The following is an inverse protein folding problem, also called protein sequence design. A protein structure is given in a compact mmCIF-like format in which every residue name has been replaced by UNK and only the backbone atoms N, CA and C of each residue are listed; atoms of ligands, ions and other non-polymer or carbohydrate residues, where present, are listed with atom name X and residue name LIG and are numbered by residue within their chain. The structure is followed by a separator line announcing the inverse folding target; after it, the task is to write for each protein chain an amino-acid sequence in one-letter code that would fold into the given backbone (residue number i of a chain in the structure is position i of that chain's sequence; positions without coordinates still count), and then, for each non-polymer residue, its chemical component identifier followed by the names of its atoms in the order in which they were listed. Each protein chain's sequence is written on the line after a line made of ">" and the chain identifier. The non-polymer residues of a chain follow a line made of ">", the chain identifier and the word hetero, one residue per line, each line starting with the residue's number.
data_IF_254823723743
#
_entry.id   IF_254823723743
#
_cell.length_a   1.000
_cell.length_b   1.000
_cell.length_c   1.000
_cell.angle_alpha   90.00
_cell.angle_beta   90.00
_cell.angle_gamma   90.00
#
_symmetry.space_group_name_H-M   'P 1'
#
loop_
_entity.id
_entity.type
_entity.pdbx_description
1 polymer ?
#
# COMPACT_ATOMS: atom_id res chain seq x y z
N UNK A 1 -39.03 3.25 16.61
CA UNK A 1 -37.52 3.45 15.70
C UNK A 1 -37.98 3.04 14.48
N UNK A 2 -37.34 3.68 13.26
CA UNK A 2 -37.68 2.75 12.02
C UNK A 2 -36.51 2.00 12.04
N UNK A 3 -36.29 0.71 11.48
CA UNK A 3 -35.35 -0.09 11.61
C UNK A 3 -34.65 0.03 10.31
N UNK A 4 -33.28 0.67 10.80
CA UNK A 4 -32.96 0.93 9.67
C UNK A 4 -32.30 -0.60 8.58
N UNK A 5 -33.16 -0.35 7.50
CA UNK A 5 -32.61 -1.64 6.50
C UNK A 5 -31.55 -1.25 5.80
N UNK A 6 -30.66 -2.59 5.97
CA UNK A 6 -28.96 -2.31 4.66
C UNK A 6 -29.38 -2.34 3.68
N UNK A 7 -28.58 -1.65 2.57
CA UNK A 7 -28.63 -1.01 1.27
C UNK A 7 -28.77 -3.28 0.43
N UNK A 8 -29.75 -2.86 -0.34
CA UNK A 8 -29.98 -3.91 -1.10
C UNK A 8 -28.42 -4.56 -1.58
N UNK A 9 -28.08 -5.90 -1.20
CA UNK A 9 -26.99 -6.86 -2.07
C UNK A 9 -26.70 -6.80 -3.03
N UNK A 10 -26.08 -7.11 -4.58
CA UNK A 10 -26.16 -7.45 -5.38
C UNK A 10 -25.52 -8.84 -5.00
N UNK A 11 -25.46 -9.92 -6.13
CA UNK A 11 -25.82 -11.53 -5.90
C UNK A 11 -24.13 -11.24 -5.70
N UNK A 12 -23.29 -10.63 -7.10
CA UNK A 12 -22.04 -11.02 -6.85
C UNK A 12 -21.05 -10.47 -5.30
N UNK A 13 -21.66 -9.55 -4.87
CA UNK A 13 -21.28 -9.13 -3.38
C UNK A 13 -21.69 -9.79 -2.29
N UNK A 14 -23.00 -10.74 -2.51
CA UNK A 14 -23.61 -12.00 -1.38
C UNK A 14 -22.70 -12.93 -1.67
N UNK A 15 -21.96 -13.50 -2.77
CA UNK A 15 -21.15 -13.95 -2.73
C UNK A 15 -19.78 -14.05 -2.70
N UNK A 16 -19.26 -12.66 -2.56
CA UNK A 16 -18.37 -12.77 -1.58
C UNK A 16 -18.45 -12.84 -0.35
N UNK A 17 -19.34 -12.14 0.38
CA UNK A 17 -19.21 -12.53 1.95
C UNK A 17 -19.81 -13.57 2.48
N UNK A 18 -20.56 -14.57 1.34
CA UNK A 18 -20.55 -16.18 1.57
C UNK A 18 -18.95 -16.77 1.45
N UNK A 19 -18.63 -16.71 0.83
CA UNK A 19 -17.18 -16.80 0.56
C UNK A 19 -16.41 -16.61 1.48
N UNK A 20 -16.17 -15.50 2.72
CA UNK A 20 -15.72 -14.80 3.48
C UNK A 20 -15.95 -15.98 4.72
N UNK A 21 -17.36 -16.17 5.05
CA UNK A 21 -18.11 -17.19 6.16
C UNK A 21 -17.64 -18.11 5.60
N UNK A 22 -16.92 -18.81 5.20
CA UNK A 22 -16.91 -20.53 4.64
C UNK A 22 -15.08 -20.74 4.81
N UNK A 23 -14.28 -19.16 4.68
CA UNK A 23 -13.23 -19.32 4.86
C UNK A 23 -12.87 -19.28 6.74
N UNK A 24 -14.08 -18.14 6.97
CA UNK A 24 -13.89 -18.41 8.45
C UNK A 24 -13.93 -19.71 9.45
N UNK A 25 -15.49 -20.35 8.31
CA UNK A 25 -15.60 -21.66 9.18
C UNK A 25 -14.16 -22.52 8.80
N UNK A 26 -13.97 -22.59 7.55
CA UNK A 26 -12.81 -23.44 7.53
C UNK A 26 -11.65 -23.26 8.23
N UNK A 27 -11.27 -22.04 8.70
CA UNK A 27 -10.49 -21.56 9.40
C UNK A 27 -10.54 -21.75 10.72
N UNK A 28 -11.66 -22.17 11.64
CA UNK A 28 -12.17 -22.44 13.00
C UNK A 28 -12.32 -23.48 12.99
N UNK A 29 -12.89 -24.77 11.99
CA UNK A 29 -12.69 -26.02 12.02
C UNK A 29 -11.35 -26.44 12.02
N UNK A 30 -10.07 -26.09 11.31
CA UNK A 30 -8.54 -26.14 11.22
C UNK A 30 -8.09 -26.10 12.81
N UNK A 31 -8.64 -25.14 13.56
CA UNK A 31 -8.44 -25.29 14.93
C UNK A 31 -9.09 -26.17 15.90
N UNK A 32 -9.79 -26.64 15.28
CA UNK A 32 -11.04 -27.66 16.20
C UNK A 32 -11.91 -26.74 17.27
N UNK A 33 -11.74 -25.74 17.26
CA UNK A 33 -12.59 -25.21 18.07
C UNK A 33 -14.27 -25.46 17.43
N UNK A 34 -14.56 -25.79 18.47
CA UNK A 34 -16.21 -25.55 18.35
C UNK A 34 -17.52 -24.60 18.24
N UNK A 35 -18.27 -24.74 18.07
CA UNK A 35 -19.23 -23.43 17.75
C UNK A 35 -19.60 -22.77 19.02
N UNK A 36 -19.84 -23.57 20.14
CA UNK A 36 -20.01 -22.61 21.45
C UNK A 36 -18.67 -21.95 21.42
N UNK A 37 -17.99 -22.40 21.89
CA UNK A 37 -16.62 -21.66 22.75
C UNK A 37 -15.75 -20.73 21.32
N UNK A 38 -16.01 -20.69 20.03
CA UNK A 38 -15.83 -19.82 19.38
C UNK A 38 -16.75 -18.83 19.15
N UNK A 39 -18.14 -18.99 19.36
CA UNK A 39 -19.17 -18.02 19.76
C UNK A 39 -18.82 -17.00 20.96
N UNK A 40 -18.66 -17.97 22.17
CA UNK A 40 -18.21 -17.18 23.39
C UNK A 40 -17.04 -16.54 23.28
N UNK A 41 -15.48 -16.63 22.66
CA UNK A 41 -14.60 -15.76 22.02
C UNK A 41 -14.67 -14.94 21.30
N UNK A 42 -15.98 -14.94 20.51
CA UNK A 42 -16.28 -13.71 19.01
C UNK A 42 -16.93 -13.03 20.36
N UNK A 43 -17.64 -12.75 21.90
CA UNK A 43 -18.51 -12.37 22.59
C UNK A 43 -19.79 -12.28 21.80
N UNK A 44 -20.20 -13.42 20.80
CA UNK A 44 -21.41 -13.67 20.54
C UNK A 44 -22.29 -14.67 20.51
N UNK A 45 -23.83 -14.80 20.09
CA UNK A 45 -24.38 -16.02 20.07
C UNK A 45 -23.65 -16.99 18.72
N UNK A 46 -24.53 -18.40 18.89
CA UNK A 46 -24.82 -19.60 18.56
C UNK A 46 -25.00 -18.72 16.75
N UNK A 47 -25.77 -18.50 17.17
CA UNK A 47 -27.07 -17.95 15.86
C UNK A 47 -25.92 -17.03 15.25
N UNK A 48 -25.72 -15.89 16.06
CA UNK A 48 -25.26 -14.88 15.17
C UNK A 48 -23.69 -15.44 14.57
N UNK A 49 -22.88 -16.66 15.26
CA UNK A 49 -21.57 -17.43 14.78
C UNK A 49 -22.24 -17.79 13.39
N UNK A 50 -23.84 -18.46 13.08
CA UNK A 50 -23.97 -19.46 12.37
C UNK A 50 -24.12 -18.68 11.01
N UNK A 51 -24.90 -17.52 10.94
CA UNK A 51 -25.29 -16.51 10.17
C UNK A 51 -23.58 -15.65 9.44
N UNK A 52 -22.78 -15.32 10.89
CA UNK A 52 -21.49 -15.06 9.95
C UNK A 52 -21.07 -16.03 9.45
N UNK A 53 -20.89 -17.09 9.70
CA UNK A 53 -20.21 -18.54 8.62
C UNK A 53 -21.07 -18.67 7.48
N UNK A 54 -22.64 -18.35 7.29
CA UNK A 54 -23.29 -18.54 6.05
C UNK A 54 -22.92 -16.94 5.32
N UNK A 55 -22.17 -16.01 5.68
CA UNK A 55 -22.10 -14.92 5.14
C UNK A 55 -23.31 -13.97 4.65
N UNK A 56 -23.88 -13.93 5.64
CA UNK A 56 -25.05 -12.90 6.39
C UNK A 56 -24.73 -11.25 6.34
N UNK A 57 -25.39 -10.55 5.71
CA UNK A 57 -24.93 -9.10 5.85
C UNK A 57 -25.73 -8.55 6.94
N UNK A 58 -26.66 -8.82 7.30
CA UNK A 58 -27.33 -8.35 8.40
C UNK A 58 -26.26 -8.22 9.83
N UNK A 59 -25.25 -9.03 9.33
CA UNK A 59 -23.93 -9.28 10.77
C UNK A 59 -23.25 -8.22 10.40
N UNK A 60 -23.62 -7.35 11.75
CA UNK A 60 -21.93 -6.02 11.76
C UNK A 60 -21.24 -6.58 11.17
N UNK A 61 -20.25 -5.71 10.82
CA UNK A 61 -18.96 -6.18 10.42
C UNK A 61 -18.06 -6.17 11.73
N UNK A 62 -18.13 -5.63 12.97
CA UNK A 62 -17.69 -6.17 14.06
C UNK A 62 -17.39 -7.47 14.49
N UNK A 63 -18.61 -8.28 14.34
CA UNK A 63 -18.79 -9.48 14.49
C UNK A 63 -17.79 -10.35 13.58
N UNK A 64 -17.55 -9.77 12.35
CA UNK A 64 -16.32 -10.48 11.36
C UNK A 64 -15.08 -9.92 12.17
N UNK A 65 -14.82 -9.22 12.55
CA UNK A 65 -13.90 -8.80 12.77
C UNK A 65 -13.53 -9.29 14.33
N UNK A 66 -14.23 -9.85 15.13
CA UNK A 66 -13.96 -10.11 16.60
C UNK A 66 -13.93 -11.55 16.14
N UNK A 67 -14.68 -12.61 14.73
CA UNK A 67 -14.08 -13.54 14.24
C UNK A 67 -12.93 -13.72 13.70
N UNK A 68 -12.39 -12.89 13.36
CA UNK A 68 -10.55 -12.81 13.00
C UNK A 68 -9.88 -12.80 13.99
N UNK A 69 -9.75 -11.60 14.87
CA UNK A 69 -9.11 -11.78 16.07
C UNK A 69 -9.35 -13.08 16.98
N UNK A 70 -10.66 -13.52 17.01
CA UNK A 70 -10.21 -15.06 17.96
C UNK A 70 -9.86 -16.57 17.42
N UNK A 71 -9.19 -16.29 15.82
CA UNK A 71 -8.86 -16.55 15.24
C UNK A 71 -7.36 -16.88 15.31
N UNK A 72 -6.77 -15.18 15.87
CA UNK A 72 -5.66 -14.39 15.39
C UNK A 72 -5.61 -14.03 14.17
N UNK A 73 -6.16 -14.01 13.39
CA UNK A 73 -6.15 -13.26 12.02
C UNK A 73 -6.68 -11.74 12.17
N UNK A 74 -6.36 -10.91 13.38
CA UNK A 74 -6.59 -10.04 13.24
C UNK A 74 -5.60 -8.67 11.72
N UNK A 75 -4.68 -8.91 12.06
CA UNK A 75 -3.68 -8.46 11.10
C UNK A 75 -4.13 -8.90 9.74
N UNK A 76 -5.05 -9.53 9.23
CA UNK A 76 -4.95 -9.48 8.02
C UNK A 76 -6.18 -8.44 7.48
N UNK A 77 -6.67 -8.00 8.07
CA UNK A 77 -7.66 -6.54 7.99
C UNK A 77 -6.96 -5.32 7.15
N UNK A 78 -5.56 -5.52 7.93
CA UNK A 78 -4.98 -4.32 7.51
C UNK A 78 -4.35 -4.63 5.75
N UNK A 79 -4.42 -5.66 5.25
CA UNK A 79 -4.49 -5.95 3.83
C UNK A 79 -5.19 -5.48 2.77
N UNK A 80 -6.82 -5.10 4.07
CA UNK A 80 -7.67 -5.03 3.18
C UNK A 80 -7.59 -3.34 2.77
N UNK A 81 -7.88 -3.24 1.25
CA UNK A 81 -7.28 -2.04 0.42
C UNK A 81 -5.95 -1.18 0.51
N UNK A 82 -5.15 -1.98 1.07
CA UNK A 82 -3.47 -1.78 1.46
C UNK A 82 -2.94 -0.80 -0.15
N UNK A 83 -3.91 -1.72 -0.79
CA UNK A 83 -2.95 -1.17 -2.50
C UNK A 83 -3.99 -1.40 -3.27
N UNK A 84 -4.61 0.40 -3.48
CA UNK A 84 -5.69 0.88 -4.58
C UNK A 84 -4.85 1.53 -5.57
N UNK A 85 -4.11 0.57 -6.43
CA UNK A 85 -3.35 0.95 -7.83
C UNK A 85 -4.00 1.41 -8.83
N UNK A 86 -5.27 1.29 -8.84
CA UNK A 86 -6.24 2.19 -9.88
C UNK A 86 -6.42 3.59 -9.55
N UNK A 87 -7.25 3.84 -8.07
CA UNK A 87 -6.96 4.83 -7.24
C UNK A 87 -6.26 5.63 -7.41
N UNK A 88 -4.52 5.35 -7.14
CA UNK A 88 -3.30 5.90 -7.64
C UNK A 88 -3.18 6.28 -8.82
N UNK A 89 -3.06 5.88 -9.95
CA UNK A 89 -3.03 5.99 -11.86
C UNK A 89 -4.14 7.45 -11.79
N UNK A 90 -5.22 7.74 -10.86
CA UNK A 90 -6.18 8.34 -11.51
C UNK A 90 -5.86 9.43 -10.93
N UNK A 91 -5.35 9.61 -9.55
CA UNK A 91 -4.92 10.43 -9.06
C UNK A 91 -3.85 10.67 -9.56
N UNK A 92 -2.64 10.66 -9.97
CA UNK A 92 -1.29 10.70 -10.81
C UNK A 92 -2.30 11.49 -12.40
N UNK A 93 -3.01 11.01 -12.85
CA UNK A 93 -3.85 11.54 -14.01
C UNK A 93 -4.26 12.78 -13.84
N UNK A 94 -4.85 13.21 -12.32
CA UNK A 94 -5.18 14.59 -12.10
C UNK A 94 -4.57 15.45 -11.94
N UNK A 95 -2.86 14.96 -11.90
CA UNK A 95 -1.96 16.07 -11.46
C UNK A 95 -1.51 16.51 -13.00
N UNK A 96 -1.68 18.00 -13.21
CA UNK A 96 -1.68 19.09 -13.80
C UNK A 96 0.31 19.12 -14.19
N UNK A 97 0.38 18.44 -15.30
CA UNK A 97 1.57 18.22 -16.02
C UNK A 97 2.57 19.33 -15.38
N UNK A 98 3.56 19.12 -14.74
CA UNK A 98 4.54 20.16 -14.46
C UNK A 98 4.58 21.23 -15.49
N UNK A 99 4.53 22.96 -14.90
CA UNK A 99 4.78 24.23 -15.67
C UNK A 99 6.12 23.86 -16.81
N UNK A 100 6.10 23.60 -18.15
CA UNK A 100 7.19 23.42 -19.05
C UNK A 100 8.35 24.09 -18.48
N UNK A 101 9.34 23.73 -17.80
CA UNK A 101 10.88 24.78 -17.72
C UNK A 101 10.73 25.81 -18.47
N UNK A 102 10.59 27.11 -17.90
CA UNK A 102 10.82 28.22 -18.94
C UNK A 102 12.32 28.44 -19.03
N UNK A 103 12.30 28.29 -20.76
CA UNK A 103 12.94 28.12 -21.88
C UNK A 103 14.41 28.90 -20.93
N UNK A 104 15.95 28.55 -20.70
CA UNK A 104 16.80 29.92 -20.23
C UNK A 104 17.17 30.91 -20.96
N UNK A 105 17.15 31.85 -20.50
CA UNK A 105 17.36 32.88 -21.07
C UNK A 105 18.88 32.99 -21.78
N UNK A 106 19.05 33.03 -23.06
CA UNK A 106 20.19 33.43 -23.59
C UNK A 106 20.74 34.61 -23.11
N UNK A 107 22.43 33.59 -22.61
CA UNK A 107 23.26 35.01 -22.51
C UNK A 107 23.50 35.76 -23.45
N UNK A 108 23.98 37.25 -23.25
CA UNK A 108 23.92 38.40 -24.26
C UNK A 108 25.73 38.16 -24.68
N UNK A 109 25.71 38.03 -25.80
CA UNK A 109 27.05 38.07 -26.58
C UNK A 109 27.89 39.10 -25.88
N UNK A 110 29.15 38.13 -25.74
CA UNK A 110 30.68 38.96 -25.30
C UNK A 110 30.99 39.04 -26.35
N UNK A 111 31.51 39.46 -27.26
CA UNK A 111 32.57 39.47 -28.16
C UNK A 111 33.45 39.75 -27.75
N UNK A 112 35.00 39.09 -27.87
CA UNK A 112 36.30 39.96 -28.09
C UNK A 112 37.24 39.18 -27.87
N UNK A 113 37.94 38.76 -29.69
CA UNK A 113 39.34 38.55 -29.48
C UNK A 113 39.97 37.10 -29.62
N UNK A 114 40.06 36.58 -30.77
CA UNK A 114 41.34 35.79 -31.58
C UNK A 114 42.42 35.17 -30.33
N UNK A 115 42.82 33.97 -30.49
CA UNK A 115 43.69 33.18 -30.09
C UNK A 115 45.35 33.28 -31.00
N UNK A 116 46.23 33.91 -30.10
CA UNK A 116 48.11 33.35 -30.80
C UNK A 116 49.31 33.45 -29.73
N UNK A 117 49.64 32.40 -29.87
CA UNK A 117 50.68 32.11 -29.09
C UNK A 117 51.06 32.14 -27.39
N UNK A 118 51.90 31.09 -26.96
CA UNK A 118 53.18 30.67 -26.79
C UNK A 118 53.20 28.88 -26.48
N UNK A 119 53.63 27.86 -26.41
CA UNK A 119 53.51 26.70 -25.64
C UNK A 119 55.31 26.63 -24.85
N UNK A 120 54.33 26.09 -23.24
CA UNK A 120 55.67 25.63 -22.69
C UNK A 120 55.36 24.87 -21.62
N UNK A 121 55.37 23.30 -21.48
CA UNK A 121 55.05 22.97 -20.48
C UNK A 121 56.35 22.71 -19.52
N UNK A 122 56.69 22.40 -17.97
CA UNK A 122 57.27 21.12 -17.95
C UNK A 122 56.33 20.72 -17.04
N UNK A 123 55.36 18.98 -16.99
CA UNK A 123 55.98 17.57 -17.00
C UNK A 123 55.59 17.61 -15.47
N UNK A 124 55.46 16.32 -15.58
CA UNK A 124 54.69 15.14 -15.03
C UNK A 124 55.61 15.02 -13.65
N UNK A 125 56.38 15.42 -13.49
CA UNK A 125 57.54 15.14 -12.00
C UNK A 125 57.14 15.63 -11.19
N UNK A 126 56.80 16.84 -10.77
CA UNK A 126 56.19 17.64 -9.76
C UNK A 126 54.50 16.86 -9.24
N UNK A 127 53.74 16.37 -9.84
CA UNK A 127 52.74 15.36 -10.10
C UNK A 127 53.01 14.26 -9.08
N UNK A 128 54.11 13.38 -9.05
CA UNK A 128 55.13 11.97 -8.35
C UNK A 128 55.10 12.64 -7.06
N UNK A 129 56.02 13.55 -7.12
CA UNK A 129 56.44 14.38 -5.49
C UNK A 129 55.01 14.42 -4.35
N UNK A 130 53.83 14.59 -4.84
CA UNK A 130 53.08 14.66 -4.04
C UNK A 130 52.49 13.77 -3.47
N UNK A 131 52.61 12.70 -4.25
CA UNK A 131 51.79 11.13 -4.57
C UNK A 131 52.66 10.31 -3.04
N UNK A 132 54.06 10.83 -3.42
CA UNK A 132 54.74 9.48 -2.15
C UNK A 132 54.41 9.74 -1.06
N UNK A 133 54.35 11.45 -0.61
CA UNK A 133 53.93 11.36 1.17
C UNK A 133 53.10 11.29 1.98
N UNK A 134 52.20 10.77 1.26
CA UNK A 134 50.77 10.56 1.53
C UNK A 134 50.71 9.07 2.44
N UNK A 135 52.22 8.03 2.08
CA UNK A 135 52.26 6.78 1.89
C UNK A 135 53.00 6.45 3.02
N UNK A 136 53.22 7.40 4.12
CA UNK A 136 54.02 7.18 4.92
C UNK A 136 53.54 7.55 6.39
#
# INVERSE_FOLDING_TARGET
>A
MPKKTPPPLYPAQAQRLTALGERLRAARLRRKLSTTLFAERMGASRETLRRLELGDPSIAFSHYFAALHALGLAADIDQLAQDDTLGRQLQDAELPLARKPRAPRSPKAVANNTPAATPSHPSVAEALAKYKKSKN
#
